data_IF_716893960623
#
_entry.id   IF_716893960623
#
_cell.length_a   1.000
_cell.length_b   1.000
_cell.length_c   1.000
_cell.angle_alpha   90.00
_cell.angle_beta   90.00
_cell.angle_gamma   90.00
#
_symmetry.space_group_name_H-M   'P 1'
#
loop_
_entity.id
_entity.type
_entity.pdbx_description
1 polymer ?
#
# COMPACT_ATOMS: atom_id res chain seq x y z
N UNK A 1 -6.42 -9.96 25.98
CA UNK A 1 -6.42 -10.97 24.48
C UNK A 1 -7.76 -10.42 24.04
N UNK A 2 -8.64 -9.77 24.28
CA UNK A 2 -9.96 -9.18 23.84
C UNK A 2 -9.68 -8.50 22.59
N UNK A 3 -8.41 -7.39 23.15
CA UNK A 3 -8.01 -6.60 21.96
C UNK A 3 -7.31 -7.41 21.06
N UNK A 4 -6.60 -8.16 21.23
CA UNK A 4 -5.87 -8.51 19.79
C UNK A 4 -6.65 -9.16 18.99
N UNK A 5 -7.70 -10.40 19.42
CA UNK A 5 -8.70 -10.89 18.32
C UNK A 5 -9.74 -9.63 17.65
N UNK A 6 -9.97 -8.16 19.00
CA UNK A 6 -10.85 -7.44 17.63
C UNK A 6 -9.45 -6.59 16.77
N UNK A 7 -7.94 -6.54 16.94
CA UNK A 7 -6.90 -6.15 16.05
C UNK A 7 -7.30 -6.90 14.61
N UNK A 8 -6.78 -7.99 14.81
CA UNK A 8 -6.51 -9.11 13.88
C UNK A 8 -7.83 -9.10 12.87
N UNK A 9 -9.31 -9.26 13.44
CA UNK A 9 -10.57 -8.98 12.70
C UNK A 9 -10.22 -7.54 11.85
N UNK A 10 -10.30 -6.41 12.37
CA UNK A 10 -10.37 -5.25 12.05
C UNK A 10 -9.12 -5.14 10.72
N UNK A 11 -8.37 -5.64 10.87
CA UNK A 11 -6.91 -6.47 9.71
C UNK A 11 -7.44 -7.12 8.78
N UNK A 12 -7.92 -8.03 9.29
CA UNK A 12 -8.94 -8.87 7.77
C UNK A 12 -9.86 -8.46 7.10
N UNK A 13 -10.62 -7.68 7.96
CA UNK A 13 -11.43 -6.59 7.36
C UNK A 13 -11.51 -5.54 6.54
N UNK A 14 -10.19 -4.79 6.94
CA UNK A 14 -9.69 -3.97 6.07
C UNK A 14 -8.95 -4.30 4.56
N UNK A 15 -8.32 -5.85 4.80
CA UNK A 15 -7.67 -6.29 3.75
C UNK A 15 -9.15 -6.86 3.04
N UNK A 16 -9.89 -7.19 3.30
CA UNK A 16 -11.07 -7.77 2.58
C UNK A 16 -11.96 -6.49 1.53
N UNK A 17 -11.99 -5.40 2.32
CA UNK A 17 -12.23 -4.16 1.96
C UNK A 17 -10.99 -3.56 0.70
N UNK A 18 -10.18 -3.68 0.77
CA UNK A 18 -8.71 -3.35 0.20
C UNK A 18 -9.45 -4.27 -1.06
N UNK A 19 -9.50 -5.49 -0.64
CA UNK A 19 -9.41 -6.10 -1.81
C UNK A 19 -10.52 -6.13 -2.88
N UNK A 20 -11.47 -5.85 -2.66
CA UNK A 20 -13.10 -5.24 -3.15
C UNK A 20 -12.67 -4.16 -3.70
N UNK A 21 -12.41 -3.36 -3.16
CA UNK A 21 -12.04 -1.91 -3.56
C UNK A 21 -11.15 -2.20 -4.71
N UNK A 22 -9.92 -2.40 -4.87
CA UNK A 22 -9.18 -2.24 -6.05
C UNK A 22 -9.73 -3.15 -6.89
N UNK A 23 -10.66 -4.49 -6.44
CA UNK A 23 -11.11 -5.22 -7.71
C UNK A 23 -11.91 -4.02 -8.58
N UNK A 24 -12.93 -3.37 -7.87
CA UNK A 24 -14.13 -2.95 -8.09
C UNK A 24 -13.57 -1.21 -9.18
N UNK A 25 -12.31 -1.11 -8.57
CA UNK A 25 -11.33 0.61 -8.13
C UNK A 25 -11.29 0.70 -10.04
N UNK A 26 -10.32 -0.92 -10.43
CA UNK A 26 -9.96 -0.54 -11.89
C UNK A 26 -10.75 -0.67 -12.89
N UNK A 27 -12.27 -0.83 -13.23
CA UNK A 27 -13.25 -1.34 -13.55
C UNK A 27 -14.04 -0.24 -13.52
N UNK A 28 -14.15 0.66 -12.65
CA UNK A 28 -15.09 1.99 -12.74
C UNK A 28 -14.37 3.11 -13.05
N UNK A 29 -13.12 2.98 -13.26
CA UNK A 29 -12.01 4.40 -13.96
C UNK A 29 -12.63 4.52 -15.20
N UNK A 30 -12.91 5.91 -15.77
CA UNK A 30 -13.00 5.92 -16.93
C UNK A 30 -12.26 5.72 -18.20
N UNK A 31 -12.44 4.64 -18.97
CA UNK A 31 -11.43 3.66 -19.80
C UNK A 31 -11.91 2.57 -20.00
N UNK A 32 -11.80 1.55 -20.96
CA UNK A 32 -11.76 0.13 -20.52
C UNK A 32 -10.04 0.07 -19.71
N UNK A 33 -10.56 -1.10 -19.10
CA UNK A 33 -9.16 -1.36 -17.66
C UNK A 33 -8.03 -2.19 -18.51
N UNK A 34 -8.49 -2.63 -19.81
CA UNK A 34 -7.45 -2.72 -20.93
C UNK A 34 -6.69 -1.72 -21.70
N UNK A 35 -7.40 -0.91 -21.79
CA UNK A 35 -6.77 0.77 -22.17
C UNK A 35 -5.92 1.36 -21.10
N UNK A 36 -6.20 1.55 -20.40
CA UNK A 36 -5.28 2.26 -18.81
C UNK A 36 -4.22 1.40 -18.56
N UNK A 37 -4.33 -0.46 -18.99
CA UNK A 37 -3.02 -0.50 -19.31
C UNK A 37 -2.08 -0.93 -20.13
N UNK A 38 -2.78 -0.83 -21.10
CA UNK A 38 -1.99 -0.85 -22.46
C UNK A 38 -2.11 0.36 -23.45
N UNK A 39 -0.77 0.45 -23.97
CA UNK A 39 -0.86 1.47 -25.21
C UNK A 39 -2.10 1.71 -25.94
N UNK A 40 -2.46 2.76 -25.91
CA UNK A 40 -3.62 3.05 -27.48
C UNK A 40 -2.98 2.72 -28.91
N UNK A 41 -1.99 2.08 -28.97
CA UNK A 41 -1.57 1.60 -29.83
C UNK A 41 -1.75 0.28 -30.67
N UNK A 42 -2.60 0.09 -29.70
CA UNK A 42 -2.51 -1.60 -30.11
C UNK A 42 -3.80 -2.23 -30.77
N UNK A 43 -4.20 -2.71 -31.91
CA UNK A 43 -5.26 -2.85 -32.43
C UNK A 43 -6.18 -3.61 -31.78
N UNK A 44 -7.73 -3.51 -32.01
CA UNK A 44 -8.87 -4.05 -31.61
C UNK A 44 -8.46 -5.25 -31.51
N UNK A 45 -8.05 -6.30 -32.40
CA UNK A 45 -7.85 -7.94 -32.36
C UNK A 45 -6.97 -8.18 -31.14
N UNK A 46 -5.88 -7.40 -30.97
CA UNK A 46 -4.68 -7.54 -29.71
C UNK A 46 -5.31 -6.93 -29.01
N UNK A 47 -5.87 -6.26 -28.26
CA UNK A 47 -6.96 -5.56 -26.98
C UNK A 47 -7.93 -7.45 -26.35
N UNK A 48 -8.56 -7.68 -27.34
CA UNK A 48 -9.81 -8.78 -27.53
C UNK A 48 -8.90 -9.92 -26.74
N UNK A 49 -7.66 -10.41 -27.68
CA UNK A 49 -6.80 -11.37 -27.17
C UNK A 49 -6.14 -11.23 -25.91
N UNK A 50 -6.06 -10.34 -25.85
CA UNK A 50 -5.36 -9.95 -24.12
C UNK A 50 -6.31 -9.99 -23.21
N UNK A 51 -7.69 -9.73 -23.52
CA UNK A 51 -8.94 -9.29 -22.35
C UNK A 51 -9.25 -11.37 -21.89
N UNK A 52 -9.27 -11.81 -22.99
CA UNK A 52 -9.23 -13.39 -22.75
C UNK A 52 -7.88 -13.80 -22.24
N UNK A 53 -6.89 -13.06 -21.96
CA UNK A 53 -5.98 -13.83 -21.44
C UNK A 53 -5.54 -13.40 -20.15
N UNK A 54 -6.06 -12.30 -20.00
CA UNK A 54 -6.63 -11.64 -18.14
C UNK A 54 -7.99 -12.67 -17.96
N UNK A 55 -8.68 -13.17 -18.41
CA UNK A 55 -9.61 -13.49 -18.09
C UNK A 55 -10.93 -12.38 -17.92
N UNK A 56 -10.69 -11.34 -18.80
CA UNK A 56 -11.92 -10.00 -18.72
C UNK A 56 -13.02 -10.45 -19.34
N UNK A 57 -13.10 -11.65 -20.18
CA UNK A 57 -14.22 -12.05 -21.13
C UNK A 57 -15.33 -13.10 -19.78
N UNK A 58 -15.15 -13.20 -18.64
CA UNK A 58 -15.36 -14.34 -17.72
C UNK A 58 -16.64 -13.43 -17.10
N UNK A 59 -17.65 -14.01 -16.32
CA UNK A 59 -18.62 -13.71 -15.36
C UNK A 59 -17.68 -12.98 -14.39
N UNK A 60 -18.10 -11.77 -13.25
CA UNK A 60 -17.49 -10.71 -12.95
C UNK A 60 -16.97 -11.61 -11.46
N UNK A 61 -17.87 -12.65 -10.76
CA UNK A 61 -17.96 -13.44 -9.84
C UNK A 61 -16.46 -14.33 -10.07
N UNK A 62 -16.51 -14.84 -11.41
CA UNK A 62 -15.53 -16.05 -11.65
C UNK A 62 -13.71 -14.86 -11.75
N UNK A 63 -14.08 -14.08 -12.17
CA UNK A 63 -13.19 -12.90 -11.82
C UNK A 63 -12.91 -12.69 -10.45
N UNK A 64 -13.64 -12.02 -9.65
CA UNK A 64 -13.22 -12.09 -8.65
C UNK A 64 -12.75 -13.03 -7.99
N UNK A 65 -13.37 -13.99 -8.08
CA UNK A 65 -12.59 -15.17 -6.68
C UNK A 65 -11.25 -15.31 -7.77
N UNK A 66 -11.34 -15.53 -8.98
CA UNK A 66 -9.78 -15.47 -9.27
C UNK A 66 -8.46 -14.86 -8.58
N UNK A 67 -8.85 -13.26 -8.63
CA UNK A 67 -8.15 -12.24 -8.25
C UNK A 67 -8.17 -12.95 -6.98
N UNK A 68 -8.91 -12.93 -5.86
CA UNK A 68 -8.73 -12.92 -4.60
C UNK A 68 -7.86 -14.46 -4.53
N UNK A 69 -8.15 -15.76 -5.30
CA UNK A 69 -7.29 -16.44 -5.18
C UNK A 69 -5.67 -16.49 -5.59
N UNK A 70 -5.44 -15.57 -6.52
CA UNK A 70 -4.11 -14.74 -6.97
C UNK A 70 -3.67 -13.99 -6.09
N UNK A 71 -4.40 -13.40 -5.12
CA UNK A 71 -3.41 -12.62 -4.05
C UNK A 71 -3.30 -13.41 -3.44
N UNK A 72 -3.89 -14.26 -2.43
CA UNK A 72 -3.85 -14.79 -1.63
C UNK A 72 -2.54 -16.27 -1.54
N UNK A 73 -2.20 -16.63 -3.00
CA UNK A 73 -1.63 -17.45 -3.29
C UNK A 73 -0.18 -16.73 -3.89
N UNK A 74 -0.14 -15.63 -3.52
CA UNK A 74 1.11 -14.52 -4.26
C UNK A 74 1.63 -15.20 -5.52
N UNK A 75 0.32 -15.14 -6.00
CA UNK A 75 0.41 -15.32 -7.81
C UNK A 75 -0.33 -13.91 -8.39
N UNK A 76 0.84 -12.66 -7.81
CA UNK A 76 0.57 -11.63 -8.44
C UNK A 76 0.17 -11.40 -10.01
N UNK A 77 0.98 -12.10 -11.14
CA UNK A 77 1.20 -11.75 -12.19
C UNK A 77 2.07 -10.54 -12.78
N UNK A 78 2.04 -10.34 -14.11
CA UNK A 78 2.97 -9.58 -14.11
C UNK A 78 3.10 -8.40 -13.94
N UNK A 79 3.88 -7.28 -13.86
CA UNK A 79 4.37 -5.92 -13.82
C UNK A 79 3.62 -5.67 -15.24
N UNK A 80 3.02 -4.01 -15.16
CA UNK A 80 2.25 -3.85 -16.45
C UNK A 80 3.27 -2.68 -17.23
N UNK A 81 3.86 -2.42 -15.99
CA UNK A 81 5.00 -1.47 -16.36
C UNK A 81 6.85 -1.79 -16.65
N UNK A 82 7.05 -3.19 -16.51
CA UNK A 82 8.27 -3.50 -16.50
C UNK A 82 7.94 -5.20 -17.17
N UNK A 83 6.69 -6.07 -17.27
CA UNK A 83 6.63 -6.92 -17.65
C UNK A 83 7.29 -8.16 -17.15
N UNK A 84 7.40 -7.86 -15.86
CA UNK A 84 8.30 -8.93 -15.08
C UNK A 84 7.58 -9.67 -13.74
N UNK A 85 7.17 -10.47 -13.41
CA UNK A 85 6.77 -11.23 -12.10
C UNK A 85 6.69 -10.28 -10.94
N UNK A 86 5.44 -9.82 -10.67
CA UNK A 86 5.13 -8.83 -9.65
C UNK A 86 5.66 -9.39 -7.96
N UNK A 87 5.74 -10.43 -8.03
CA UNK A 87 6.55 -11.15 -6.81
C UNK A 87 7.85 -11.34 -6.89
N UNK A 88 8.47 -11.05 -8.12
CA UNK A 88 10.00 -10.91 -8.13
C UNK A 88 10.52 -9.31 -7.57
N UNK A 89 9.92 -8.36 -8.37
CA UNK A 89 9.49 -7.02 -7.60
C UNK A 89 9.45 -6.94 -6.19
N UNK A 90 8.14 -7.47 -5.89
CA UNK A 90 7.81 -7.41 -4.22
C UNK A 90 9.69 -8.01 -3.15
N UNK A 91 9.54 -9.35 -3.66
CA UNK A 91 10.65 -10.17 -2.81
C UNK A 91 12.47 -9.17 -2.52
N UNK A 92 12.51 -8.10 -3.82
CA UNK A 92 13.05 -7.73 -3.83
C UNK A 92 13.14 -6.25 -3.11
N UNK A 93 12.12 -5.41 -2.88
CA UNK A 93 12.01 -4.43 -2.15
C UNK A 93 11.49 -4.70 -1.10
N UNK A 94 11.11 -5.30 -0.68
CA UNK A 94 9.92 -5.84 0.41
C UNK A 94 10.88 -5.44 1.52
N UNK A 95 12.30 -6.33 1.61
CA UNK A 95 13.21 -6.16 2.65
C UNK A 95 13.85 -5.06 2.50
N UNK A 96 13.85 -4.89 2.14
CA UNK A 96 14.35 -2.94 1.55
C UNK A 96 13.66 -2.05 2.49
N UNK A 97 12.73 -2.54 2.46
CA UNK A 97 11.68 -1.69 2.97
C UNK A 97 11.27 -1.56 4.37
N UNK A 98 11.37 -2.97 4.92
CA UNK A 98 11.71 -3.82 6.68
C UNK A 98 12.85 -2.93 6.64
N UNK A 99 13.76 -3.07 6.08
CA UNK A 99 15.49 -2.37 6.57
C UNK A 99 15.32 -1.23 7.00
N UNK A 100 14.57 -0.32 6.64
CA UNK A 100 14.54 1.10 6.86
C UNK A 100 13.42 1.38 7.61
N UNK A 101 12.11 0.80 7.75
CA UNK A 101 11.42 0.91 8.74
C UNK A 101 11.35 0.74 9.78
N UNK A 102 11.56 -0.60 10.53
CA UNK A 102 12.16 -1.32 11.61
C UNK A 102 13.28 -0.25 12.18
N UNK A 103 14.20 0.15 11.74
CA UNK A 103 15.16 0.88 12.86
C UNK A 103 14.79 2.60 12.96
N UNK A 104 14.02 2.94 11.74
CA UNK A 104 13.11 4.18 11.84
C UNK A 104 12.43 4.39 13.04
N UNK A 105 11.42 3.38 13.30
CA UNK A 105 10.16 3.10 14.11
C UNK A 105 11.38 3.06 15.52
N UNK A 106 12.23 1.92 15.54
CA UNK A 106 12.66 2.09 17.19
C UNK A 106 13.24 3.25 17.40
N UNK A 107 14.01 3.27 16.56
CA UNK A 107 14.62 5.25 16.98
C UNK A 107 13.66 6.09 16.99
N UNK A 108 13.15 6.26 16.38
CA UNK A 108 11.70 7.34 16.53
C UNK A 108 10.81 7.08 17.84
N UNK A 109 10.70 6.12 18.36
CA UNK A 109 10.18 5.50 19.64
C UNK A 109 10.44 6.11 21.05
N UNK A 110 11.70 5.30 20.66
CA UNK A 110 12.90 5.64 21.71
C UNK A 110 13.35 7.15 21.90
N UNK A 111 13.12 7.57 20.84
CA UNK A 111 13.93 9.10 20.96
C UNK A 111 12.33 9.81 21.31
N UNK A 112 11.70 9.86 20.65
CA UNK A 112 10.17 10.42 20.71
C UNK A 112 9.25 10.44 22.16
N UNK A 113 9.78 9.07 22.69
CA UNK A 113 9.75 9.13 23.94
C UNK A 113 10.17 9.67 25.30
N UNK A 114 11.57 9.81 24.86
CA UNK A 114 12.52 10.04 25.88
C UNK A 114 12.48 11.59 25.89
N UNK A 115 12.30 12.13 24.47
CA UNK A 115 12.33 13.86 24.58
C UNK A 115 10.79 13.95 24.89
N UNK A 116 9.74 13.57 24.55
CA UNK A 116 8.67 13.83 25.05
C UNK A 116 8.81 13.68 26.49
N UNK A 117 9.10 12.59 27.70
CA UNK A 117 9.39 13.07 28.73
C UNK A 117 10.35 13.48 29.33
N UNK A 118 10.99 13.96 29.07
CA UNK A 118 12.31 15.20 29.03
C UNK A 118 11.59 16.55 29.38
N UNK A 119 10.83 17.05 27.90
CA UNK A 119 9.95 17.75 27.87
C UNK A 119 8.75 18.21 29.19
N UNK A 120 8.22 17.37 29.52
CA UNK A 120 7.26 17.42 30.24
C UNK A 120 7.71 17.48 31.71
N UNK A 121 8.96 17.18 32.14
CA UNK A 121 9.40 17.30 33.35
C UNK A 121 9.59 19.04 33.66
N UNK A 122 9.90 19.82 32.68
CA UNK A 122 10.33 21.30 33.31
C UNK A 122 8.91 22.11 31.91
N UNK A 123 7.84 21.63 32.23
CA UNK A 123 6.38 22.28 31.67
C UNK A 123 7.29 23.91 31.46
N UNK A 124 6.81 25.08 30.03
CA UNK A 124 7.16 25.79 30.07
C UNK A 124 8.64 26.65 29.41
N UNK A 125 9.18 25.13 29.77
CA UNK A 125 11.05 25.62 29.43
C UNK A 125 11.32 25.26 27.95
N UNK A 126 12.38 25.42 27.74
CA UNK A 126 13.13 25.65 26.09
C UNK A 126 13.33 24.62 25.80
N UNK A 127 12.92 23.14 26.52
CA UNK A 127 13.25 22.32 25.65
C UNK A 127 11.84 21.65 25.28
N UNK A 128 10.94 21.99 26.16
CA UNK A 128 9.38 21.70 25.73
C UNK A 128 9.01 22.43 24.05
N UNK A 129 9.21 24.05 24.52
CA UNK A 129 9.08 24.64 23.05
C UNK A 129 9.93 24.10 22.08
N UNK A 130 11.25 23.89 22.05
CA UNK A 130 11.76 22.93 21.26
C UNK A 130 11.11 21.44 20.69
N UNK A 131 11.00 20.88 21.14
CA UNK A 131 10.25 19.52 20.75
C UNK A 131 8.68 19.95 20.17
N UNK A 132 8.19 20.65 21.04
CA UNK A 132 6.94 20.93 20.11
C UNK A 132 6.69 22.09 18.72
N UNK A 133 7.68 22.76 18.46
CA UNK A 133 8.12 23.79 17.23
C UNK A 133 9.02 22.83 16.14
N UNK A 134 9.78 21.55 16.96
CA UNK A 134 10.43 20.88 15.93
C UNK A 134 8.75 19.72 15.20
N UNK A 135 8.39 19.19 16.21
CA UNK A 135 7.02 18.69 15.12
C UNK A 135 5.75 18.83 15.14
N UNK A 136 5.47 20.63 15.15
CA UNK A 136 5.20 21.48 13.99
C UNK A 136 5.38 21.37 12.81
N UNK A 137 6.72 21.97 12.97
CA UNK A 137 7.76 22.34 11.75
C UNK A 137 7.67 20.90 10.43
N UNK A 138 8.02 19.61 11.67
CA UNK A 138 7.85 18.79 10.66
C UNK A 138 6.44 18.04 10.42
N UNK A 139 5.35 18.55 10.76
CA UNK A 139 4.18 17.54 10.27
C UNK A 139 3.71 19.11 9.06
N UNK A 140 4.08 20.16 9.20
CA UNK A 140 3.75 21.45 8.45
C UNK A 140 4.62 21.47 7.56
N UNK A 141 5.75 20.61 7.32
CA UNK A 141 6.73 20.52 6.02
C UNK A 141 5.68 19.64 4.91
N UNK A 142 5.67 20.04 3.83
CA UNK A 142 5.60 18.68 3.04
C UNK A 142 5.93 17.55 2.39
N UNK A 143 5.74 16.29 2.60
CA UNK A 143 6.24 15.34 2.92
C UNK A 143 7.34 15.02 1.93
N UNK A 144 7.49 16.11 0.38
CA UNK A 144 8.53 15.86 -0.90
C UNK A 144 9.46 16.48 -0.66
N UNK A 145 9.56 17.05 0.52
CA UNK A 145 11.03 18.48 1.10
C UNK A 145 11.72 17.79 2.25
N UNK A 146 11.00 16.41 2.70
CA UNK A 146 11.57 15.60 4.39
C UNK A 146 12.62 14.64 3.71
#
# INVERSE_FOLDING_TARGET
MRSFFSRLLASVAVLAAVLVLNFFLFRIMPGDPVSSIIDPRFSPEAKQELAAQWGLDRPLSEQFVRYVKQMLTFRFGLSTSTGRPVWDELRTRVPNTAALLFPALLLSAALGTFLGVAAAQKRGGALERLVLWSGALSFSFPSFFV
#
